data_IF_701076427895
#
_entry.id   IF_701076427895
#
_cell.length_a   1.000
_cell.length_b   1.000
_cell.length_c   1.000
_cell.angle_alpha   90.00
_cell.angle_beta   90.00
_cell.angle_gamma   90.00
#
_symmetry.space_group_name_H-M   'P 1'
#
loop_
_entity.id
_entity.type
_entity.pdbx_description
1 polymer ?
#
# COMPACT_ATOMS: atom_id res chain seq x y z
N UNK A 1 4.26 -3.00 -21.38
CA UNK A 1 5.15 -1.95 -21.19
C UNK A 1 6.89 -2.03 -21.27
N UNK A 2 7.00 -3.45 -20.53
CA UNK A 2 8.38 -3.70 -21.08
C UNK A 2 8.85 -3.59 -22.21
N UNK A 3 8.20 -3.83 -23.18
CA UNK A 3 8.34 -4.46 -25.09
C UNK A 3 8.22 -3.39 -25.35
N UNK A 4 7.04 -2.23 -24.74
CA UNK A 4 7.00 -1.00 -25.19
C UNK A 4 8.56 -0.03 -25.12
N UNK A 5 9.08 -0.30 -24.21
CA UNK A 5 10.46 0.78 -23.90
C UNK A 5 11.73 0.04 -24.37
N UNK A 6 11.52 -1.39 -24.59
CA UNK A 6 12.36 -1.49 -25.86
C UNK A 6 12.74 -1.62 -26.95
N UNK A 7 11.29 -1.34 -27.51
CA UNK A 7 10.79 -0.63 -29.12
C UNK A 7 11.54 0.61 -29.03
N UNK A 8 11.31 1.62 -27.80
CA UNK A 8 11.28 3.27 -27.99
C UNK A 8 13.08 3.08 -28.30
N UNK A 9 14.07 2.10 -27.47
CA UNK A 9 15.21 2.17 -28.22
C UNK A 9 16.75 3.04 -27.73
N UNK A 10 15.85 3.86 -26.46
CA UNK A 10 16.95 4.72 -26.09
C UNK A 10 17.55 4.26 -24.92
N UNK A 11 18.64 4.51 -24.53
CA UNK A 11 19.42 4.01 -23.46
C UNK A 11 18.86 3.75 -22.18
N UNK A 12 18.00 5.21 -21.62
CA UNK A 12 16.94 4.76 -20.67
C UNK A 12 15.86 4.24 -21.03
N UNK A 13 15.42 3.85 -22.02
CA UNK A 13 14.06 3.13 -22.60
C UNK A 13 14.23 1.91 -21.94
N UNK A 14 15.41 1.21 -22.51
CA UNK A 14 16.04 -0.15 -22.81
C UNK A 14 16.52 -0.45 -21.24
N UNK A 15 16.84 0.46 -20.19
CA UNK A 15 16.81 0.02 -18.57
C UNK A 15 15.31 -0.46 -18.19
N UNK A 16 14.67 0.90 -18.21
CA UNK A 16 13.52 0.95 -17.73
C UNK A 16 12.34 -0.61 -18.07
N UNK A 17 12.80 -0.86 -19.58
CA UNK A 17 12.23 -1.64 -19.98
C UNK A 17 12.21 -3.44 -19.63
N UNK A 18 14.07 -3.48 -19.39
CA UNK A 18 14.30 -4.72 -18.94
C UNK A 18 13.88 -4.39 -16.98
N UNK A 19 14.05 -3.27 -16.69
CA UNK A 19 13.35 -3.42 -14.87
C UNK A 19 11.98 -3.72 -14.96
N UNK A 20 11.54 -3.80 -16.14
CA UNK A 20 9.86 -4.04 -16.02
C UNK A 20 9.56 -5.08 -16.38
N UNK A 21 9.83 -5.96 -17.15
CA UNK A 21 10.15 -6.98 -17.73
C UNK A 21 10.45 -8.18 -16.21
N UNK A 22 11.74 -7.62 -16.09
CA UNK A 22 12.10 -8.46 -14.72
C UNK A 22 11.19 -8.57 -13.46
N UNK A 23 10.84 -7.44 -13.09
CA UNK A 23 9.79 -7.08 -12.18
C UNK A 23 8.29 -8.00 -12.85
N UNK A 24 7.98 -7.89 -14.00
CA UNK A 24 6.64 -8.90 -14.59
C UNK A 24 6.78 -10.56 -14.05
N UNK A 25 8.33 -11.07 -14.61
CA UNK A 25 8.63 -12.27 -14.18
C UNK A 25 8.32 -12.52 -12.45
N UNK A 26 9.13 -11.73 -11.53
CA UNK A 26 8.85 -12.17 -10.00
C UNK A 26 7.87 -11.47 -9.61
N UNK A 27 6.75 -10.97 -10.03
CA UNK A 27 5.53 -10.98 -9.57
C UNK A 27 4.56 -11.43 -10.63
N UNK A 28 5.03 -12.48 -11.41
CA UNK A 28 4.09 -14.04 -12.23
C UNK A 28 4.67 -15.29 -11.01
N UNK A 29 5.82 -15.40 -10.67
CA UNK A 29 6.49 -16.17 -9.85
C UNK A 29 5.82 -16.09 -8.33
N UNK A 30 6.00 -15.18 -7.83
CA UNK A 30 4.98 -14.48 -6.42
C UNK A 30 3.26 -15.45 -6.69
N UNK A 31 2.76 -14.66 -7.76
CA UNK A 31 1.37 -14.82 -7.79
C UNK A 31 1.02 -16.72 -7.66
N UNK A 32 2.08 -17.62 -8.48
CA UNK A 32 2.02 -18.83 -8.63
C UNK A 32 2.47 -19.66 -7.01
N UNK A 33 3.22 -18.81 -6.69
CA UNK A 33 4.02 -19.30 -4.84
C UNK A 33 2.15 -18.69 -3.98
N UNK A 34 2.08 -17.85 -4.46
CA UNK A 34 1.19 -17.38 -2.91
C UNK A 34 -0.22 -18.23 -3.89
N UNK A 35 -0.68 -18.49 -4.95
CA UNK A 35 -2.06 -19.29 -5.41
C UNK A 35 -2.96 -20.30 -4.55
N UNK A 36 -2.25 -20.96 -3.34
CA UNK A 36 -2.94 -21.82 -2.48
C UNK A 36 -3.54 -20.94 -1.14
N UNK A 37 -3.11 -19.86 -1.29
CA UNK A 37 -3.65 -18.72 -0.06
C UNK A 37 -5.10 -18.07 -0.86
N UNK A 38 -5.12 -17.87 -2.02
CA UNK A 38 -6.08 -17.05 -2.40
C UNK A 38 -7.67 -16.72 -1.82
N UNK A 39 -8.16 -18.33 -1.58
CA UNK A 39 -9.11 -18.91 -1.30
C UNK A 39 -9.51 -18.20 -0.13
N UNK A 40 -8.66 -18.36 0.93
CA UNK A 40 -8.55 -16.97 2.40
C UNK A 40 -8.62 -16.10 1.99
N UNK A 41 -7.87 -15.34 1.20
CA UNK A 41 -8.06 -14.06 0.78
C UNK A 41 -9.06 -13.33 0.22
N UNK A 42 -9.65 -14.31 -0.62
CA UNK A 42 -10.92 -14.49 -1.51
C UNK A 42 -11.86 -13.65 -0.22
N UNK A 43 -12.07 -15.02 0.85
CA UNK A 43 -12.97 -15.16 1.89
C UNK A 43 -12.81 -13.89 2.87
N UNK A 44 -11.62 -13.65 3.17
CA UNK A 44 -11.82 -12.42 4.09
C UNK A 44 -11.81 -11.12 3.42
N UNK A 45 -11.79 -11.33 2.06
CA UNK A 45 -11.84 -9.62 1.96
C UNK A 45 -13.35 -9.57 1.04
N UNK A 46 -14.06 -10.81 1.48
CA UNK A 46 -15.38 -10.65 0.94
C UNK A 46 -16.39 -10.17 2.39
N UNK A 47 -15.91 -11.13 3.33
CA UNK A 47 -16.68 -10.51 4.68
C UNK A 47 -16.43 -9.44 5.05
N UNK A 48 -15.38 -8.85 4.76
CA UNK A 48 -14.70 -7.42 5.92
C UNK A 48 -15.24 -6.74 4.44
N UNK A 49 -15.77 -6.91 3.37
CA UNK A 49 -16.27 -5.47 2.65
C UNK A 49 -18.07 -5.88 2.49
N UNK A 50 -18.32 -7.01 3.54
CA UNK A 50 -20.28 -7.44 3.90
C UNK A 50 -20.24 -5.75 4.76
N UNK A 51 -21.28 -5.60 4.40
CA UNK A 51 -21.72 -4.44 5.72
C UNK A 51 -21.19 -3.18 4.89
N UNK A 52 -20.86 -2.55 3.81
CA UNK A 52 -19.84 -1.61 3.81
C UNK A 52 -20.88 0.07 5.03
N UNK A 53 -19.45 0.36 5.17
CA UNK A 53 -20.16 2.00 6.09
C UNK A 53 -20.91 2.71 4.87
N UNK A 54 -21.76 3.01 5.80
CA UNK A 54 -22.95 4.28 5.06
C UNK A 54 -21.93 5.45 4.30
N UNK A 55 -22.13 5.82 3.60
CA UNK A 55 -21.39 6.65 2.10
C UNK A 55 -20.57 6.35 2.27
N UNK A 56 -19.23 5.42 2.85
CA UNK A 56 -18.03 5.48 3.04
C UNK A 56 -17.56 5.54 1.39
N UNK A 57 -17.83 4.47 0.41
CA UNK A 57 -18.04 4.92 -1.49
C UNK A 57 -17.95 6.07 -1.71
N UNK A 58 -18.81 7.25 -1.52
CA UNK A 58 -18.29 8.25 -2.05
C UNK A 58 -17.85 8.86 -1.29
N UNK A 59 -16.99 8.83 -0.03
CA UNK A 59 -15.92 9.50 0.24
C UNK A 59 -14.81 9.13 -0.37
N UNK A 60 -14.54 7.84 -0.32
CA UNK A 60 -13.50 7.16 -1.56
C UNK A 60 -13.52 8.09 -2.19
N UNK A 61 -14.65 8.05 -3.19
CA UNK A 61 -14.73 8.74 -4.97
C UNK A 61 -14.14 10.20 -4.74
N UNK A 62 -15.03 10.64 -3.71
CA UNK A 62 -14.34 12.28 -3.22
C UNK A 62 -12.65 12.27 -3.49
N UNK A 63 -12.20 11.81 -2.64
CA UNK A 63 -10.85 11.29 -2.40
C UNK A 63 -9.92 11.06 -3.57
N UNK A 64 -10.28 10.06 -4.39
CA UNK A 64 -10.31 9.67 -6.32
C UNK A 64 -10.40 10.95 -7.02
N UNK A 65 -11.23 11.71 -6.74
CA UNK A 65 -11.14 12.98 -7.05
C UNK A 65 -10.22 14.36 -6.98
N UNK A 66 -9.73 14.21 -5.89
CA UNK A 66 -8.76 15.32 -5.08
C UNK A 66 -7.49 14.52 -5.75
N UNK A 67 -7.27 13.85 -5.92
CA UNK A 67 -5.90 12.43 -6.19
C UNK A 67 -5.68 13.07 -7.65
N UNK A 68 -6.77 13.06 -8.50
CA UNK A 68 -6.79 13.03 -10.12
C UNK A 68 -6.15 14.98 -10.30
N UNK A 69 -7.53 15.84 -9.43
CA UNK A 69 -6.62 17.29 -9.30
C UNK A 69 -6.21 17.37 -9.01
N UNK A 70 -5.34 16.58 -8.00
CA UNK A 70 -3.69 16.70 -7.94
C UNK A 70 -2.56 16.51 -9.02
N UNK A 71 -3.03 15.67 -9.20
CA UNK A 71 -2.04 14.60 -10.35
C UNK A 71 -2.12 15.66 -12.08
N UNK A 72 -3.12 16.38 -12.10
CA UNK A 72 -3.33 17.46 -12.80
C UNK A 72 -2.34 18.68 -12.69
N UNK A 73 -2.63 19.09 -10.97
CA UNK A 73 -1.88 20.13 -10.78
C UNK A 73 -0.34 19.77 -11.03
N UNK A 74 0.37 18.26 -10.63
CA UNK A 74 1.25 18.02 -10.66
C UNK A 74 2.09 17.76 -12.31
N UNK A 75 1.21 17.16 -13.16
CA UNK A 75 1.78 17.51 -14.52
C UNK A 75 1.81 18.37 -15.22
N UNK A 76 1.15 19.73 -14.87
CA UNK A 76 0.98 20.98 -15.19
C UNK A 76 3.02 21.69 -14.61
N UNK A 77 2.86 21.31 -13.73
CA UNK A 77 4.34 21.72 -12.90
C UNK A 77 5.43 20.99 -13.86
N UNK A 78 5.42 19.32 -13.64
CA UNK A 78 6.47 19.04 -14.99
C UNK A 78 6.68 19.91 -16.27
N UNK A 79 5.06 20.10 -16.62
CA UNK A 79 5.27 20.81 -18.28
C UNK A 79 6.14 22.33 -17.93
N UNK A 80 5.74 22.80 -16.89
CA UNK A 80 5.93 24.55 -16.83
C UNK A 80 7.38 24.26 -16.76
N UNK A 81 8.27 22.97 -15.62
CA UNK A 81 9.64 22.97 -15.04
C UNK A 81 10.41 22.16 -16.57
N UNK A 82 9.41 21.78 -17.48
CA UNK A 82 10.41 21.56 -18.81
C UNK A 82 10.32 22.74 -19.48
N UNK A 83 9.12 23.66 -19.68
CA UNK A 83 9.56 24.55 -20.31
C UNK A 83 10.76 26.17 -20.16
N UNK A 84 11.24 25.65 -18.91
CA UNK A 84 12.59 26.08 -18.66
C UNK A 84 13.45 26.32 -19.68
N UNK A 85 14.06 27.19 -20.52
CA UNK A 85 15.05 27.15 -21.72
C UNK A 85 16.39 26.50 -21.11
N UNK A 86 16.99 26.39 -19.76
CA UNK A 86 18.31 25.93 -19.52
C UNK A 86 18.14 24.52 -19.18
N UNK A 87 18.20 23.86 -20.00
CA UNK A 87 18.61 22.07 -18.93
C UNK A 87 19.04 22.15 -17.96
N UNK A 88 19.18 23.06 -16.95
CA UNK A 88 20.05 22.81 -15.73
C UNK A 88 19.62 21.57 -14.55
N UNK A 89 20.36 21.11 -13.51
CA UNK A 89 20.86 20.82 -12.64
C UNK A 89 19.18 20.80 -11.78
N UNK A 90 18.77 22.45 -12.02
CA UNK A 90 17.56 23.05 -11.16
C UNK A 90 16.05 22.66 -11.81
N UNK A 91 16.21 21.95 -13.10
CA UNK A 91 15.08 21.69 -13.75
C UNK A 91 14.73 20.10 -13.26
N UNK A 92 15.68 19.53 -13.48
CA UNK A 92 15.54 17.84 -12.66
C UNK A 92 15.44 17.65 -11.61
N UNK A 93 16.00 19.01 -10.66
CA UNK A 93 15.67 19.38 -9.48
C UNK A 93 13.72 19.13 -8.95
N UNK A 94 13.46 20.41 -9.79
CA UNK A 94 11.89 21.26 -9.61
C UNK A 94 11.27 19.62 -9.49
N UNK A 95 11.65 19.00 -10.93
CA UNK A 95 10.43 17.58 -11.60
C UNK A 95 10.58 16.99 -10.13
N UNK A 96 11.94 16.46 -9.66
CA UNK A 96 12.30 15.31 -8.58
C UNK A 96 11.17 15.58 -7.19
N UNK A 97 11.49 17.29 -7.07
CA UNK A 97 10.59 17.75 -6.11
C UNK A 97 9.23 17.47 -6.64
N UNK A 98 8.71 17.86 -7.34
CA UNK A 98 6.88 17.78 -8.03
C UNK A 98 7.08 15.97 -7.67
N UNK A 99 7.74 15.01 -8.09
CA UNK A 99 7.18 13.78 -8.00
C UNK A 99 7.29 13.18 -6.82
N UNK A 100 8.10 13.91 -5.50
CA UNK A 100 8.42 13.34 -4.47
C UNK A 100 7.29 14.28 -3.81
N UNK A 101 6.77 15.38 -3.93
CA UNK A 101 5.52 15.70 -3.49
C UNK A 101 4.12 14.67 -4.05
N UNK A 102 4.21 14.47 -5.19
CA UNK A 102 2.79 13.56 -5.41
C UNK A 102 2.94 12.07 -4.61
N UNK A 103 4.07 11.39 -4.85
CA UNK A 103 4.10 10.25 -4.12
C UNK A 103 3.39 10.69 -2.73
N UNK A 104 3.98 11.34 -2.10
CA UNK A 104 3.57 11.71 -0.40
C UNK A 104 2.24 12.41 -0.41
N UNK A 105 1.67 13.02 -1.12
CA UNK A 105 0.63 13.45 -1.08
C UNK A 105 -0.54 12.73 -1.30
N UNK A 106 -0.11 11.80 -2.23
CA UNK A 106 -0.88 10.66 -2.87
C UNK A 106 -1.39 9.22 -1.41
N UNK A 107 0.02 9.37 -1.05
CA UNK A 107 0.25 8.46 0.38
C UNK A 107 -0.82 9.16 1.76
N UNK A 108 -0.47 10.27 1.57
CA UNK A 108 -1.12 10.63 3.00
C UNK A 108 -2.76 10.71 2.67
N UNK A 109 -3.53 11.11 1.24
CA UNK A 109 -4.91 11.15 0.94
C UNK A 109 -5.15 9.25 1.21
N UNK A 110 -4.47 8.12 0.80
CA UNK A 110 -4.53 7.19 1.08
C UNK A 110 -4.75 7.03 2.19
N UNK A 111 -4.32 7.22 3.34
CA UNK A 111 -3.98 7.35 4.47
C UNK A 111 -5.04 7.82 5.40
N UNK A 112 -5.14 8.86 5.62
CA UNK A 112 -6.67 9.43 5.16
C UNK A 112 -8.03 8.62 5.20
N UNK A 113 -7.76 8.71 4.25
CA UNK A 113 -9.16 7.21 3.93
C UNK A 113 -9.52 6.29 4.63
N UNK A 114 -8.09 5.83 4.77
CA UNK A 114 -7.93 3.80 5.32
C UNK A 114 -8.41 4.17 7.21
N UNK A 115 -7.75 5.87 7.91
CA UNK A 115 -8.07 5.71 9.02
C UNK A 115 -9.22 5.73 9.13
N UNK A 116 -10.26 7.01 8.60
CA UNK A 116 -11.56 7.39 8.55
C UNK A 116 -12.66 6.13 8.40
N UNK A 117 -11.97 5.37 7.39
CA UNK A 117 -13.16 3.85 7.29
C UNK A 117 -12.65 3.14 7.92
N UNK A 118 -11.61 2.72 8.24
CA UNK A 118 -11.50 1.68 9.15
C UNK A 118 -12.00 2.00 10.33
N UNK A 119 -11.86 3.00 11.25
CA UNK A 119 -12.31 3.62 12.61
C UNK A 119 -14.24 3.36 11.86
N UNK A 120 -14.91 3.85 11.48
CA UNK A 120 -16.11 3.50 11.01
C UNK A 120 -16.42 1.96 10.91
N UNK A 121 -15.33 1.35 10.06
CA UNK A 121 -15.82 -0.40 10.24
C UNK A 121 -15.84 -0.68 11.11
N UNK A 122 -14.57 -0.15 12.23
CA UNK A 122 -14.52 -0.91 13.38
C UNK A 122 -15.69 -1.08 14.66
N UNK A 123 -15.89 0.47 14.64
CA UNK A 123 -17.18 0.80 15.84
C UNK A 123 -18.00 -0.07 15.61
N UNK A 124 -18.54 -0.33 14.08
CA UNK A 124 -19.80 -1.33 13.69
C UNK A 124 -19.34 -2.79 14.62
N UNK A 125 -18.28 -3.52 13.84
CA UNK A 125 -17.84 -4.60 14.07
C UNK A 125 -17.48 -4.95 15.47
N UNK A 126 -16.81 -3.99 16.43
CA UNK A 126 -16.82 -4.63 17.83
C UNK A 126 -18.25 -4.20 18.64
N UNK A 127 -18.61 -2.95 18.46
CA UNK A 127 -20.16 -2.62 19.53
C UNK A 127 -21.37 -2.46 18.92
N UNK A 128 -21.40 -2.81 17.30
CA UNK A 128 -22.57 -2.36 16.60
C UNK A 128 -22.95 -0.70 15.95
N UNK A 129 -22.00 0.05 16.88
CA UNK A 129 -22.23 1.25 16.51
C UNK A 129 -22.41 1.75 15.20
N UNK A 130 -23.26 2.34 14.63
CA UNK A 130 -23.33 3.18 13.51
C UNK A 130 -22.55 4.76 13.42
N UNK A 131 -21.47 5.03 12.95
CA UNK A 131 -21.20 6.11 13.13
C UNK A 131 -21.07 6.27 11.47
N UNK A 132 -21.22 8.02 11.55
CA UNK A 132 -21.15 8.77 10.42
C UNK A 132 -19.67 8.73 9.62
N UNK A 133 -19.31 8.46 8.54
CA UNK A 133 -18.21 8.48 8.00
C UNK A 133 -17.75 9.64 7.93
N UNK A 134 -19.18 11.18 7.43
CA UNK A 134 -18.57 12.42 7.57
C UNK A 134 -17.54 12.78 8.71
N UNK A 135 -18.18 12.46 9.93
CA UNK A 135 -17.52 12.83 11.51
C UNK A 135 -16.76 12.07 11.73
N UNK A 136 -16.10 10.96 11.42
CA UNK A 136 -14.70 10.12 11.42
C UNK A 136 -13.79 10.38 10.66
N UNK A 137 -14.19 11.21 9.54
CA UNK A 137 -13.22 12.05 8.88
C UNK A 137 -12.99 13.57 9.08
N UNK A 138 -13.76 14.57 9.70
CA UNK A 138 -13.55 15.43 10.03
C UNK A 138 -12.43 15.58 11.29
N UNK A 139 -12.82 13.99 11.99
CA UNK A 139 -12.35 14.31 13.28
C UNK A 139 -10.87 13.62 13.05
N UNK A 140 -10.55 12.92 11.96
CA UNK A 140 -9.24 12.36 11.20
C UNK A 140 -8.12 13.90 10.64
N UNK A 141 -9.20 14.55 9.92
CA UNK A 141 -8.42 15.90 9.66
C UNK A 141 -8.18 16.78 10.74
N UNK A 142 -9.03 16.67 11.94
CA UNK A 142 -8.60 17.72 12.74
C UNK A 142 -7.75 17.64 13.44
N UNK A 143 -7.88 16.23 14.49
CA UNK A 143 -6.93 15.65 15.55
C UNK A 143 -5.72 14.60 15.18
N UNK A 144 -5.91 14.20 14.01
CA UNK A 144 -5.09 12.67 13.52
C UNK A 144 -3.86 13.30 12.49
N UNK A 145 -4.00 14.37 11.66
CA UNK A 145 -3.50 14.98 10.37
C UNK A 145 -1.67 14.49 10.78
N UNK A 146 -1.29 14.89 11.89
CA UNK A 146 -0.10 14.66 12.52
C UNK A 146 0.91 13.02 12.36
N UNK A 147 -0.25 12.24 13.06
CA UNK A 147 0.25 10.77 12.66
C UNK A 147 -0.50 10.03 11.39
N UNK A 148 -1.18 10.44 10.90
CA UNK A 148 -1.34 10.10 9.54
C UNK A 148 -0.23 10.75 8.30
N UNK A 149 0.40 11.30 8.60
CA UNK A 149 1.47 12.26 7.87
C UNK A 149 2.66 11.20 8.37
N UNK A 150 3.38 11.40 9.74
CA UNK A 150 4.17 10.44 9.99
C UNK A 150 3.95 8.87 9.26
N UNK A 151 2.99 8.25 9.44
CA UNK A 151 2.58 7.19 8.85
C UNK A 151 2.56 6.75 7.43
N UNK A 152 2.56 8.04 6.76
CA UNK A 152 2.22 7.96 5.38
C UNK A 152 3.79 8.12 4.91
N UNK A 153 4.78 8.65 5.41
CA UNK A 153 6.44 8.12 5.06
C UNK A 153 7.17 7.40 6.19
N UNK A 154 6.41 6.51 7.47
CA UNK A 154 7.36 5.24 8.00
C UNK A 154 6.72 4.11 6.98
N UNK A 155 5.45 4.09 6.83
CA UNK A 155 5.11 2.55 6.53
C UNK A 155 5.29 2.23 4.89
N UNK A 156 5.73 3.00 3.87
CA UNK A 156 6.18 2.36 3.17
C UNK A 156 7.82 2.48 3.02
N UNK A 157 8.49 3.22 3.99
CA UNK A 157 9.98 2.89 4.11
C UNK A 157 9.86 2.00 4.61
N UNK A 158 9.55 1.28 5.70
CA UNK A 158 9.47 -0.12 6.81
C UNK A 158 9.04 -1.22 5.75
N UNK A 159 7.82 -0.94 5.39
CA UNK A 159 7.47 -2.32 3.90
C UNK A 159 8.99 -2.42 2.80
N UNK A 160 9.39 -1.36 2.74
CA UNK A 160 10.99 -2.11 1.63
C UNK A 160 11.24 -1.99 2.06
N UNK A 161 12.31 -2.14 3.42
CA UNK A 161 12.93 -2.35 4.26
C UNK A 161 12.42 -3.83 4.68
N UNK A 162 11.34 -4.41 5.31
CA UNK A 162 11.33 -5.30 5.49
C UNK A 162 10.85 -6.53 3.99
N UNK A 163 10.44 -5.63 2.62
CA UNK A 163 10.89 -6.62 1.84
C UNK A 163 12.32 -7.08 1.17
N UNK A 164 13.21 -5.59 1.58
CA UNK A 164 14.86 -6.65 1.64
C UNK A 164 15.52 -7.40 2.11
N UNK A 165 14.91 -6.97 3.40
CA UNK A 165 15.24 -8.14 4.44
C UNK A 165 14.99 -9.50 4.22
N UNK A 166 13.63 -10.00 3.87
CA UNK A 166 13.04 -11.07 3.39
C UNK A 166 13.90 -11.70 1.97
N UNK A 167 13.85 -10.90 1.28
CA UNK A 167 15.05 -11.22 -0.34
C UNK A 167 16.56 -11.88 0.02
N UNK A 168 17.02 -11.03 1.33
CA UNK A 168 18.40 -11.13 1.83
C UNK A 168 18.66 -12.45 2.44
N UNK A 169 17.34 -12.64 2.77
CA UNK A 169 17.16 -14.45 4.13
C UNK A 169 17.21 -15.13 2.82
N UNK A 170 16.22 -15.22 1.90
CA UNK A 170 16.01 -15.92 1.15
C UNK A 170 17.32 -16.53 -0.15
N UNK A 171 17.93 -15.09 -0.26
CA UNK A 171 19.64 -15.65 -1.11
C UNK A 171 20.38 -16.33 -0.29
N UNK A 172 20.62 -15.71 1.28
CA UNK A 172 21.60 -16.14 1.95
C UNK A 172 21.93 -17.62 2.52
N UNK A 173 20.93 -18.66 2.27
CA UNK A 173 21.02 -19.73 2.31
C UNK A 173 22.63 -20.36 2.52
N UNK A 174 22.87 -21.02 3.70
CA UNK A 174 23.83 -21.96 4.12
C UNK A 174 25.07 -21.55 4.08
N UNK A 175 25.22 -20.60 2.93
CA UNK A 175 27.08 -19.99 3.16
C UNK A 175 27.97 -18.85 3.84
N UNK A 176 27.86 -19.00 5.12
CA UNK A 176 29.05 -18.29 5.86
C UNK A 176 28.51 -17.72 6.92
N UNK A 177 29.39 -17.96 8.44
CA UNK A 177 28.58 -17.46 9.37
C UNK A 177 28.30 -15.69 9.44
N UNK A 178 29.15 -15.09 8.92
CA UNK A 178 29.41 -13.69 8.83
C UNK A 178 28.05 -13.23 8.21
N UNK A 179 27.54 -13.61 7.54
CA UNK A 179 26.54 -12.74 6.67
C UNK A 179 25.47 -13.16 6.81
N UNK A 180 25.21 -14.33 7.77
CA UNK A 180 23.82 -15.41 8.75
C UNK A 180 24.03 -14.52 10.10
N UNK A 181 25.24 -13.71 10.34
CA UNK A 181 24.65 -12.88 11.66
C UNK A 181 24.86 -11.15 11.36
N UNK A 182 24.97 -11.26 10.16
CA UNK A 182 24.28 -9.73 9.46
C UNK A 182 22.60 -9.73 9.05
N UNK A 183 22.54 -10.99 8.44
CA UNK A 183 21.29 -11.04 8.25
C UNK A 183 20.45 -11.26 9.27
N UNK A 184 20.60 -12.01 10.65
CA UNK A 184 20.44 -11.62 11.84
C UNK A 184 19.64 -10.55 12.54
N UNK A 185 20.78 -9.88 12.28
CA UNK A 185 20.84 -8.40 12.84
C UNK A 185 19.72 -7.40 11.98
N UNK A 186 19.82 -7.61 10.78
CA UNK A 186 18.61 -6.97 9.90
C UNK A 186 17.65 -7.49 10.07
N UNK A 187 16.75 -8.98 10.28
CA UNK A 187 15.86 -9.31 10.65
C UNK A 187 15.17 -8.75 11.51
N UNK A 188 16.08 -8.68 12.89
CA UNK A 188 16.26 -8.05 13.98
C UNK A 188 15.34 -6.40 14.00
N UNK A 189 16.28 -5.91 13.49
CA UNK A 189 16.15 -4.58 13.10
C UNK A 189 14.55 -4.26 12.33
N UNK A 190 14.19 -5.43 11.37
CA UNK A 190 13.25 -5.20 10.37
C UNK A 190 11.96 -5.11 11.39
N UNK A 191 11.76 -6.54 12.03
CA UNK A 191 10.70 -7.20 13.24
C UNK A 191 10.39 -5.91 14.08
N UNK A 192 11.59 -5.04 14.51
CA UNK A 192 11.33 -3.76 15.37
C UNK A 192 10.43 -2.64 14.70
N UNK A 193 11.40 -2.70 13.68
CA UNK A 193 10.40 -1.42 12.83
C UNK A 193 8.68 -1.67 12.59
N UNK A 194 8.94 -3.00 11.83
CA UNK A 194 7.15 -3.38 11.87
C UNK A 194 6.40 -3.70 13.21
N UNK A 195 6.73 -3.85 13.95
CA UNK A 195 6.29 -3.41 15.57
C UNK A 195 6.16 -1.94 15.63
N UNK A 196 6.96 -0.78 15.49
CA UNK A 196 6.80 0.50 15.71
C UNK A 196 6.14 1.22 14.51
N UNK A 197 5.75 0.42 13.27
CA UNK A 197 5.09 1.20 11.91
C UNK A 197 4.68 0.35 10.95
N UNK A 198 3.57 -0.41 11.78
CA UNK A 198 2.99 -1.45 10.85
C UNK A 198 1.40 -0.80 10.40
N UNK A 199 1.28 -1.45 9.43
CA UNK A 199 -0.07 -0.66 8.75
C UNK A 199 -1.53 -0.81 9.17
N UNK A 200 -1.49 -1.84 10.11
CA UNK A 200 -2.84 -1.84 10.98
C UNK A 200 -2.70 -0.89 12.11
N UNK A 201 -2.05 -0.04 13.04
CA UNK A 201 -1.94 1.12 13.60
C UNK A 201 -2.79 1.87 13.26
N UNK A 202 -3.16 2.34 11.95
CA UNK A 202 -4.21 3.30 11.23
C UNK A 202 -5.20 2.90 11.56
N UNK A 203 -5.92 1.63 12.03
CA UNK A 203 -7.05 1.67 12.90
C UNK A 203 -6.56 2.17 14.39
N UNK A 204 -6.06 1.97 15.18
CA UNK A 204 -6.19 2.51 16.62
C UNK A 204 -5.41 3.88 16.35
N UNK A 205 -4.69 4.62 15.06
CA UNK A 205 -4.83 6.12 15.07
C UNK A 205 -6.40 6.46 14.82
N UNK A 206 -7.50 5.82 14.31
CA UNK A 206 -8.70 6.18 14.08
C UNK A 206 -9.47 5.97 15.21
N UNK A 207 -9.30 4.96 15.70
CA UNK A 207 -10.40 4.84 17.15
C UNK A 207 -10.24 5.34 18.47
N UNK A 208 -8.38 5.21 18.46
CA UNK A 208 -8.36 6.04 20.04
C UNK A 208 -7.32 7.23 19.96
N UNK A 209 -7.83 7.91 18.75
CA UNK A 209 -6.75 8.99 18.48
C UNK A 209 -4.73 9.18 19.12
N UNK A 210 -4.19 7.71 19.13
CA UNK A 210 -3.71 7.95 19.40
C UNK A 210 -1.98 8.16 18.41
N UNK A 211 -1.21 8.70 19.03
CA UNK A 211 0.41 8.62 18.02
C UNK A 211 0.63 7.55 17.24
N UNK A 212 1.17 7.69 16.00
CA UNK A 212 1.12 6.24 14.49
C UNK A 212 1.88 5.05 15.67
N UNK A 213 2.96 5.46 15.85
CA UNK A 213 4.13 4.54 16.78
C UNK A 213 3.66 4.00 17.73
N UNK A 214 2.66 4.89 18.60
CA UNK A 214 2.07 4.07 20.08
C UNK A 214 0.95 3.03 19.58
N UNK A 215 -0.10 3.70 18.64
CA UNK A 215 -0.87 2.68 17.84
C UNK A 215 -0.59 1.42 17.13
N UNK A 216 0.56 1.90 16.59
CA UNK A 216 1.15 0.18 15.89
C UNK A 216 1.61 -0.96 16.94
N UNK A 217 2.32 0.10 18.32
CA UNK A 217 3.21 -0.96 19.13
C UNK A 217 1.92 -1.21 19.61
N UNK A 218 1.14 -0.86 20.15
CA UNK A 218 -0.27 -1.82 20.76
C UNK A 218 -1.43 -2.61 19.98
N UNK A 219 -1.31 -2.29 18.35
CA UNK A 219 -2.01 -2.95 17.83
C UNK A 219 -1.17 -4.16 17.53
N UNK A 220 0.08 -4.74 17.45
CA UNK A 220 1.09 -5.91 17.44
C UNK A 220 0.49 -6.72 18.50
N UNK A 221 0.91 -5.99 19.73
CA UNK A 221 0.86 -6.20 21.04
C UNK A 221 -0.88 -6.87 21.24
N UNK A 222 -1.75 -6.13 20.56
CA UNK A 222 -2.96 -7.03 20.96
C UNK A 222 -2.93 -8.25 19.64
N UNK A 223 -2.53 -8.96 18.83
CA UNK A 223 -2.00 -9.52 17.48
C UNK A 223 -1.20 -10.62 18.51
N UNK A 224 -0.37 -10.33 18.97
CA UNK A 224 0.37 -11.35 19.66
C UNK A 224 -0.09 -11.79 20.53
N UNK A 225 -0.92 -11.17 22.01
CA UNK A 225 -1.95 -12.17 22.73
C UNK A 225 -3.25 -12.46 22.30
N UNK A 226 -3.50 -12.12 21.05
CA UNK A 226 -4.59 -12.93 20.53
C UNK A 226 -4.34 -14.11 19.15
N UNK A 227 -2.79 -14.64 19.20
CA UNK A 227 -2.37 -15.19 18.46
C UNK A 227 -2.36 -15.27 17.18
N UNK A 228 -2.70 -13.90 16.37
CA UNK A 228 -2.84 -13.70 15.08
C UNK A 228 -2.28 -13.49 14.74
N UNK A 229 -0.46 -13.88 15.33
CA UNK A 229 0.68 -13.11 14.49
C UNK A 229 1.27 -13.86 12.95
N UNK A 230 0.82 -14.95 12.93
CA UNK A 230 1.36 -15.96 11.68
C UNK A 230 -0.16 -15.69 10.68
N UNK A 231 -1.31 -15.58 10.98
CA UNK A 231 -2.37 -15.23 10.33
C UNK A 231 -2.30 -13.92 9.37
N UNK A 232 -2.08 -12.63 10.06
CA UNK A 232 -1.11 -11.35 9.61
C UNK A 232 -0.15 -11.64 8.84
N UNK A 233 1.11 -12.52 9.23
CA UNK A 233 2.03 -12.32 8.39
C UNK A 233 1.62 -13.29 6.99
N UNK A 234 0.83 -14.03 7.15
CA UNK A 234 0.04 -14.57 5.80
C UNK A 234 -1.22 -13.70 4.67
N UNK A 235 -1.21 -12.30 5.86
CA UNK A 235 -2.37 -11.68 5.15
C UNK A 235 -2.17 -11.10 3.38
N UNK A 236 -2.61 -11.22 2.39
CA UNK A 236 -2.55 -10.98 1.46
C UNK A 236 -2.98 -10.28 0.65
N UNK A 237 -3.47 -8.88 1.65
CA UNK A 237 -4.41 -7.34 1.17
C UNK A 237 -3.09 -7.10 0.68
N UNK A 238 -2.20 -6.69 1.31
CA UNK A 238 -0.82 -5.72 1.22
C UNK A 238 -0.80 -6.01 0.14
N UNK A 239 -0.13 -7.07 -0.87
CA UNK A 239 0.48 -7.67 -1.71
C UNK A 239 -0.51 -7.18 -3.34
N UNK A 240 -2.02 -7.65 -2.64
CA UNK A 240 -3.05 -7.53 -3.67
C UNK A 240 -3.58 -5.80 -3.58
N UNK A 241 -3.05 -5.13 -3.46
CA UNK A 241 -3.23 -3.33 -3.10
C UNK A 241 -1.63 -3.28 -3.92
N UNK A 242 -0.92 -3.57 -3.52
CA UNK A 242 0.37 -3.30 -4.54
C UNK A 242 0.32 -3.90 -6.04
N UNK A 243 0.35 -5.23 -6.29
CA UNK A 243 0.07 -5.54 -7.35
C UNK A 243 -0.93 -4.79 -8.07
N UNK A 244 -2.10 -4.29 -7.89
CA UNK A 244 -3.22 -3.32 -8.64
C UNK A 244 -2.87 -2.12 -8.73
N UNK A 245 -1.67 -1.93 -7.97
CA UNK A 245 -1.22 -0.13 -8.20
C UNK A 245 -0.54 -0.54 -9.34
N UNK A 246 0.33 -1.64 -9.47
CA UNK A 246 1.41 -1.86 -10.61
C UNK A 246 0.58 -2.28 -12.00
N UNK A 247 -0.47 -2.84 -11.98
CA UNK A 247 -1.09 -3.29 -13.19
C UNK A 247 -1.77 -1.57 -13.29
N UNK A 248 -2.60 -1.01 -13.02
CA UNK A 248 -2.84 0.76 -13.10
C UNK A 248 -1.86 1.07 -13.66
N UNK A 249 -1.15 1.12 -12.99
CA UNK A 249 0.18 2.25 -13.45
C UNK A 249 1.02 1.85 -14.64
N UNK A 250 1.00 0.19 -15.07
CA UNK A 250 1.29 -0.32 -16.27
C UNK A 250 0.59 0.34 -17.29
N UNK A 251 -0.85 -0.07 -17.18
CA UNK A 251 -1.80 0.27 -17.73
C UNK A 251 -1.75 1.81 -18.79
N UNK A 252 -1.90 2.28 -18.05
CA UNK A 252 -1.79 4.47 -17.48
C UNK A 252 -0.36 4.21 -18.58
N UNK A 253 0.79 3.64 -18.17
CA UNK A 253 2.23 4.01 -18.86
C UNK A 253 1.77 3.00 -20.45
N UNK A 254 1.10 1.95 -20.75
CA UNK A 254 0.69 1.60 -21.67
C UNK A 254 -0.05 2.43 -22.99
N UNK A 255 -0.89 2.91 -22.31
CA UNK A 255 -1.90 4.20 -23.17
C UNK A 255 -1.18 4.93 -23.40
N UNK A 256 -0.75 6.45 -22.60
CA UNK A 256 0.54 7.15 -22.68
C UNK A 256 1.33 7.32 -23.82
N UNK A 257 2.10 5.92 -23.42
CA UNK A 257 3.51 5.59 -23.99
C UNK A 257 3.24 5.65 -25.12
N UNK A 258 2.21 4.45 -26.00
CA UNK A 258 1.88 4.12 -27.53
C UNK A 258 1.07 5.90 -27.97
N UNK A 259 0.71 6.67 -27.41
CA UNK A 259 0.20 7.46 -27.61
C UNK A 259 0.89 8.77 -27.96
N UNK A 260 2.27 8.62 -27.00
CA UNK A 260 3.40 9.73 -27.21
C UNK A 260 4.50 9.03 -28.18
N UNK A 261 4.27 8.05 -28.94
CA UNK A 261 5.53 7.10 -29.71
C UNK A 261 5.01 7.49 -31.10
N UNK A 262 3.28 7.22 -31.05
CA UNK A 262 2.95 8.03 -32.55
C UNK A 262 3.12 9.53 -32.76
N UNK A 263 2.85 10.91 -31.51
CA UNK A 263 3.11 12.00 -31.83
C UNK A 263 4.62 12.66 -31.84
N UNK A 264 5.58 12.33 -30.81
CA UNK A 264 6.32 12.55 -30.55
C UNK A 264 7.29 11.32 -29.59
N UNK A 265 7.90 10.69 -30.16
CA UNK A 265 8.98 9.52 -30.49
C UNK A 265 10.15 10.15 -29.10
N UNK A 266 10.77 11.01 -28.79
CA UNK A 266 11.58 11.43 -28.09
C UNK A 266 11.23 11.77 -26.93
N UNK A 267 10.09 12.19 -26.37
CA UNK A 267 9.22 12.18 -25.21
C UNK A 267 8.44 10.71 -24.49
N UNK A 268 8.58 9.58 -25.31
CA UNK A 268 7.83 8.66 -25.47
C UNK A 268 7.91 7.95 -23.59
N UNK A 269 9.59 8.00 -23.79
CA UNK A 269 10.16 7.24 -22.53
C UNK A 269 9.32 7.87 -20.97
N UNK A 270 9.65 9.13 -20.85
CA UNK A 270 9.34 10.21 -19.94
C UNK A 270 7.94 10.01 -19.67
N UNK A 271 7.03 10.38 -20.55
CA UNK A 271 5.44 10.29 -20.25
C UNK A 271 5.08 9.03 -19.45
N UNK A 272 5.63 8.10 -20.49
CA UNK A 272 5.48 6.74 -19.91
C UNK A 272 6.00 6.85 -18.66
N UNK A 273 6.73 6.91 -17.94
CA UNK A 273 7.11 6.49 -16.94
C UNK A 273 6.03 7.62 -15.62
N UNK A 274 6.00 8.76 -16.03
CA UNK A 274 5.11 9.53 -15.14
C UNK A 274 3.99 9.47 -15.24
N UNK A 275 3.11 8.52 -16.54
CA UNK A 275 1.69 7.69 -16.32
C UNK A 275 1.72 6.73 -15.04
N UNK A 276 3.07 5.52 -15.19
CA UNK A 276 3.12 5.00 -14.68
C UNK A 276 3.27 5.26 -13.18
N UNK A 277 3.27 6.62 -12.50
CA UNK A 277 3.56 6.98 -11.36
C UNK A 277 2.00 7.56 -10.94
N UNK A 278 1.08 8.27 -11.91
CA UNK A 278 0.12 8.49 -11.91
C UNK A 278 -1.05 7.34 -11.80
N UNK A 279 -0.74 6.68 -12.43
CA UNK A 279 -1.81 5.40 -12.39
C UNK A 279 -1.28 4.44 -11.32
N UNK A 280 -0.03 4.46 -10.79
CA UNK A 280 -0.01 3.02 -9.63
C UNK A 280 -0.72 3.84 -8.34
N UNK A 281 -0.20 5.23 -8.26
CA UNK A 281 -0.84 6.18 -6.95
C UNK A 281 -2.13 6.22 -7.17
N UNK A 282 -3.05 6.77 -8.10
CA UNK A 282 -4.56 6.59 -8.28
C UNK A 282 -4.93 5.17 -8.23
N UNK A 283 -4.44 3.90 -8.34
CA UNK A 283 -5.04 2.64 -8.20
C UNK A 283 -4.69 1.93 -6.48
N UNK A 284 -3.57 2.91 -6.31
CA UNK A 284 -3.49 2.59 -4.98
C UNK A 284 -4.53 3.58 -3.53
N UNK A 285 -4.87 4.40 -4.18
CA UNK A 285 -5.37 5.69 -3.58
C UNK A 285 -7.10 4.74 -3.93
N UNK A 286 -7.70 4.52 -4.63
CA UNK A 286 -8.60 3.30 -4.56
C UNK A 286 -8.92 2.41 -4.07
N UNK A 287 -7.66 1.56 -4.33
CA UNK A 287 -7.88 -0.13 -2.88
C UNK A 287 -7.72 0.62 -1.76
N UNK A 288 -7.52 1.78 -1.18
CA UNK A 288 -7.47 2.16 0.46
C UNK A 288 -8.95 1.63 0.93
N UNK A 289 -10.07 2.13 0.31
CA UNK A 289 -11.19 1.06 0.66
C UNK A 289 -11.28 0.19 1.05
N UNK A 290 -10.91 -1.50 0.56
CA UNK A 290 -10.67 -2.32 1.06
C UNK A 290 -10.00 -2.61 1.55
N UNK A 291 -8.84 -2.22 1.80
CA UNK A 291 -7.57 -2.73 2.77
C UNK A 291 -8.10 -1.97 4.08
N UNK A 292 -8.72 -0.79 4.27
CA UNK A 292 -8.97 -0.66 5.48
C UNK A 292 -10.51 -0.93 6.10
N UNK A 293 -11.39 -1.67 5.28
CA UNK A 293 -11.82 -2.81 5.51
C UNK A 293 -11.60 -3.69 6.34
N UNK A 294 -10.10 -4.54 5.82
CA UNK A 294 -9.72 -5.82 6.12
C UNK A 294 -9.15 -5.74 7.27
N UNK A 295 -7.93 -4.31 7.47
CA UNK A 295 -7.84 -3.83 8.78
C UNK A 295 -8.07 -3.75 10.03
N UNK A 296 -9.30 -3.44 9.99
CA UNK A 296 -10.86 -2.98 10.72
C UNK A 296 -10.94 -4.44 11.13
N UNK A 297 -11.17 -5.24 10.18
CA UNK A 297 -11.94 -6.72 10.47
C UNK A 297 -10.93 -7.39 11.33
N UNK A 298 -9.93 -7.40 11.23
CA UNK A 298 -8.99 -8.03 11.59
C UNK A 298 -8.17 -7.73 13.27
N UNK A 299 -8.19 -6.09 13.35
CA UNK A 299 -7.80 -5.18 14.85
C UNK A 299 -9.61 -5.26 15.72
N UNK A 300 -10.55 -5.81 14.89
CA UNK A 300 -11.85 -5.54 15.96
C UNK A 300 -12.00 -7.04 16.58
N UNK A 301 -11.46 -8.10 15.71
CA UNK A 301 -11.47 -9.38 16.08
C UNK A 301 -10.61 -10.02 16.88
N UNK A 302 -9.74 -9.13 17.26
CA UNK A 302 -8.45 -9.56 17.87
C UNK A 302 -8.88 -8.26 19.17
N UNK A 303 -9.51 -7.65 19.61
CA UNK A 303 -9.72 -7.05 20.73
C UNK A 303 -11.11 -7.46 21.27
N UNK A 304 -12.02 -8.11 20.13
CA UNK A 304 -13.51 -9.05 20.58
C UNK A 304 -13.97 -9.87 19.89
N UNK A 305 -13.17 -11.30 19.59
CA UNK A 305 -13.59 -12.24 19.08
C UNK A 305 -14.93 -12.89 19.14
N UNK A 306 -15.55 -12.26 20.35
CA UNK A 306 -17.16 -12.78 20.91
C UNK A 306 -18.39 -12.04 20.20
N UNK A 307 -17.67 -11.01 19.27
CA UNK A 307 -19.16 -9.77 19.08
C UNK A 307 -19.88 -10.93 17.91
N UNK A 308 -20.92 -10.80 17.54
CA UNK A 308 -21.87 -11.62 16.73
C UNK A 308 -21.16 -11.16 15.33
N UNK A 309 -20.73 -10.01 15.19
CA UNK A 309 -20.30 -9.08 13.49
C UNK A 309 -19.59 -10.60 12.97
N UNK A 310 -18.89 -11.34 13.55
CA UNK A 310 -17.70 -12.12 13.23
C UNK A 310 -18.40 -13.48 12.85
N UNK A 311 -17.82 -13.89 11.70
CA UNK A 311 -18.17 -14.77 11.00
C UNK A 311 -16.91 -15.95 11.73
N UNK A 312 -17.40 -17.33 10.94
CA UNK A 312 -16.08 -18.17 10.97
C UNK A 312 -14.76 -18.37 10.43
N UNK A 313 -14.42 -17.67 9.77
CA UNK A 313 -13.76 -17.31 8.34
C UNK A 313 -12.37 -17.37 9.66
N UNK A 314 -12.18 -16.53 10.22
CA UNK A 314 -10.50 -16.50 11.05
C UNK A 314 -10.60 -17.84 12.04
N UNK A 315 -11.54 -18.34 13.12
CA UNK A 315 -11.24 -19.13 13.84
C UNK A 315 -10.88 -20.43 12.76
N UNK A 316 -11.72 -21.02 12.01
CA UNK A 316 -11.68 -21.80 10.52
C UNK A 316 -10.09 -21.69 9.83
N UNK A 317 -9.34 -20.37 9.99
CA UNK A 317 -8.16 -20.46 9.72
C UNK A 317 -7.40 -20.84 10.42
N UNK A 318 -7.18 -20.24 11.42
CA UNK A 318 -6.42 -20.58 13.04
C UNK A 318 -6.10 -21.96 13.14
N UNK A 319 -7.18 -22.91 12.77
CA UNK A 319 -7.05 -24.42 13.43
C UNK A 319 -6.89 -24.40 12.18
N UNK A 320 -6.78 -24.81 10.93
CA UNK A 320 -6.10 -25.16 10.19
C UNK A 320 -4.68 -24.47 10.08
N UNK A 321 -3.80 -23.59 10.60
CA UNK A 321 -2.39 -23.02 10.37
C UNK A 321 -1.98 -24.20 11.76
N UNK A 322 -2.69 -24.52 13.01
CA UNK A 322 -2.32 -25.13 14.15
C UNK A 322 -2.05 -26.67 13.62
N UNK A 323 -2.91 -27.45 13.22
CA UNK A 323 -2.92 -28.65 12.10
C UNK A 323 -1.54 -28.65 11.16
N UNK A 324 -1.21 -27.55 10.65
CA UNK A 324 -0.11 -27.79 9.87
C UNK A 324 1.71 -27.38 9.92
N UNK A 325 1.44 -27.28 11.79
CA UNK A 325 2.38 -27.34 12.51
C UNK A 325 2.72 -28.33 13.75
N UNK A 326 1.51 -29.07 13.71
CA UNK A 326 1.61 -30.38 14.57
C UNK A 326 1.87 -31.77 13.84
#
# INVERSE_FOLDING_TARGET
MGVMFVYIGSAPSLAVGIVAMVSALIQSLYGCWVSPRFDYAKRILSVSIANPPAKSMRWAFYSTLIGVLYCCFSVCGIGGARAIENRTMLTALLILVILLSLGWTMQFLKNVLQVTISRVKYMHLFGGEIMDTRVALHDTVKYQTGSVSLGSILVPFISLFRGFARSTSLIGGDNGEVMFSCVSCYMGIASLLVTRGNRWGFVHVGVYTKGFVQASSDTWDIFNRAGLEQLIDLDLTGSFCFLSGMAGGAMCSLVSGIWSIVIHKSYATEISIYAFLIGYFMFRLAMSWPQACVSAYYVAYAENPQSTQFDCTIPVRLEQLQIYQA
#
